data_IF_046498978782
#
_entry.id   IF_046498978782
#
_cell.length_a   1.000
_cell.length_b   1.000
_cell.length_c   1.000
_cell.angle_alpha   90.00
_cell.angle_beta   90.00
_cell.angle_gamma   90.00
#
_symmetry.space_group_name_H-M   'P 1'
#
loop_
_entity.id
_entity.type
_entity.pdbx_description
1 polymer ?
#
# COMPACT_ATOMS: atom_id res chain seq x y z
N UNK A 1 -4.68 -13.82 -37.94
CA UNK A 1 -4.93 -13.07 -36.80
C UNK A 1 -4.05 -13.77 -35.26
N UNK A 2 -2.72 -13.27 -34.98
CA UNK A 2 -3.05 -13.74 -34.15
C UNK A 2 -2.91 -12.60 -32.61
N UNK A 3 -3.59 -12.72 -31.53
CA UNK A 3 -3.34 -12.07 -30.54
C UNK A 3 -2.46 -12.35 -29.67
N UNK A 4 -1.44 -11.24 -29.67
CA UNK A 4 -0.25 -11.19 -28.75
C UNK A 4 -0.90 -11.05 -27.09
N UNK A 5 -0.16 -12.70 -26.40
CA UNK A 5 -0.91 -12.24 -25.27
C UNK A 5 0.41 -12.18 -24.28
N UNK A 6 0.06 -10.79 -23.85
CA UNK A 6 0.66 -9.66 -22.91
C UNK A 6 0.97 -10.76 -21.61
N UNK A 7 2.06 -11.26 -20.90
CA UNK A 7 2.73 -12.06 -20.10
C UNK A 7 2.39 -10.63 -18.91
N UNK A 8 1.39 -10.52 -18.41
CA UNK A 8 1.22 -9.75 -17.15
C UNK A 8 2.48 -10.05 -16.08
N UNK A 9 3.47 -9.27 -15.90
CA UNK A 9 4.30 -8.99 -15.17
C UNK A 9 3.50 -8.95 -14.07
N UNK A 10 3.67 -10.18 -13.10
CA UNK A 10 3.14 -9.58 -11.76
C UNK A 10 4.59 -9.81 -10.45
N UNK A 11 4.25 -8.01 -10.39
CA UNK A 11 5.00 -8.01 -8.92
C UNK A 11 5.23 -9.04 -7.90
N UNK A 12 6.62 -9.42 -7.03
CA UNK A 12 6.91 -9.92 -6.21
C UNK A 12 6.40 -9.80 -5.16
N UNK A 13 5.89 -10.85 -4.45
CA UNK A 13 5.09 -11.03 -3.02
C UNK A 13 7.07 -10.38 -1.83
N UNK A 14 6.09 -9.77 -1.50
CA UNK A 14 6.92 -9.39 0.46
C UNK A 14 6.08 -10.06 1.25
N UNK A 15 5.53 -11.31 1.30
CA UNK A 15 5.20 -12.16 2.14
C UNK A 15 5.71 -12.46 4.00
N UNK A 16 6.86 -11.78 4.02
CA UNK A 16 7.62 -11.31 5.29
C UNK A 16 8.24 -10.45 5.78
N UNK A 17 8.64 -10.62 7.10
CA UNK A 17 9.58 -9.24 7.37
C UNK A 17 10.81 -9.65 6.98
N UNK A 18 11.82 -8.40 6.35
CA UNK A 18 12.52 -8.63 5.10
C UNK A 18 12.50 -9.21 3.99
N UNK A 19 11.36 -9.62 3.38
CA UNK A 19 11.01 -10.51 2.25
C UNK A 19 11.21 -11.58 2.00
N UNK A 20 12.65 -12.08 2.08
CA UNK A 20 13.08 -13.42 2.07
C UNK A 20 13.55 -14.10 3.66
N UNK A 21 13.85 -15.19 4.04
CA UNK A 21 14.35 -15.58 5.18
C UNK A 21 15.79 -15.18 5.34
N UNK A 22 16.28 -14.16 4.82
CA UNK A 22 17.69 -13.67 4.33
C UNK A 22 17.26 -12.49 5.02
N UNK A 23 16.53 -11.67 5.07
CA UNK A 23 15.82 -10.59 6.40
C UNK A 23 16.61 -9.64 5.63
N UNK A 24 16.88 -9.31 4.68
CA UNK A 24 17.90 -7.96 4.59
C UNK A 24 17.11 -7.06 3.84
N UNK A 25 15.71 -6.85 3.65
CA UNK A 25 14.67 -5.98 3.39
C UNK A 25 15.28 -5.49 1.79
N UNK A 26 15.85 -6.35 1.15
CA UNK A 26 16.16 -6.12 -0.10
C UNK A 26 14.94 -6.53 -1.36
N UNK A 27 14.65 -5.54 -2.37
CA UNK A 27 14.24 -5.62 -3.50
C UNK A 27 15.52 -5.61 -5.05
N UNK A 28 14.90 -6.28 -6.04
CA UNK A 28 15.50 -6.63 -6.82
C UNK A 28 14.98 -5.63 -8.18
N UNK A 29 13.86 -4.87 -7.92
CA UNK A 29 12.79 -4.05 -8.82
C UNK A 29 13.44 -2.85 -9.38
N UNK A 30 13.45 -2.65 -10.61
CA UNK A 30 14.34 -1.73 -10.87
C UNK A 30 13.29 -0.88 -11.87
N UNK A 31 14.02 0.38 -12.10
CA UNK A 31 12.99 1.62 -12.48
C UNK A 31 12.30 1.95 -11.59
N UNK A 32 12.33 2.05 -10.57
CA UNK A 32 11.46 2.55 -9.33
C UNK A 32 11.53 3.88 -9.47
N UNK A 33 10.59 5.12 -9.71
CA UNK A 33 11.00 6.06 -8.75
C UNK A 33 11.70 6.65 -7.66
N UNK A 34 13.03 7.42 -8.48
CA UNK A 34 13.46 7.71 -6.97
C UNK A 34 13.42 9.06 -6.00
N UNK A 35 12.37 9.93 -6.41
CA UNK A 35 11.88 10.64 -5.49
C UNK A 35 9.76 10.86 -5.51
N UNK A 36 9.33 10.79 -4.81
CA UNK A 36 7.71 11.21 -4.40
C UNK A 36 7.54 12.36 -3.90
N UNK A 37 6.54 12.83 -4.65
CA UNK A 37 5.69 13.82 -2.90
C UNK A 37 4.03 13.22 -2.79
N UNK A 38 3.54 12.98 -2.26
CA UNK A 38 2.41 12.93 -1.37
C UNK A 38 1.21 13.77 -1.79
N UNK A 39 1.68 14.63 -2.41
CA UNK A 39 0.27 15.75 -2.65
C UNK A 39 -0.12 16.35 -1.41
N UNK A 40 -1.04 17.32 -1.79
CA UNK A 40 -2.29 17.82 -0.22
C UNK A 40 -3.40 17.44 -0.28
N UNK A 41 -3.69 17.51 0.82
CA UNK A 41 -5.05 17.48 1.17
C UNK A 41 -6.35 18.27 0.58
N UNK A 42 -7.70 17.54 0.03
CA UNK A 42 -8.31 18.42 -0.85
C UNK A 42 -8.66 19.65 0.55
N UNK A 43 -9.22 20.70 0.50
CA UNK A 43 -9.71 21.63 1.73
C UNK A 43 -10.64 21.05 2.65
N UNK A 44 -10.32 20.57 4.06
CA UNK A 44 -11.49 20.33 4.59
C UNK A 44 -11.52 18.95 4.63
N UNK A 45 -10.93 18.38 4.21
CA UNK A 45 -11.03 16.71 4.11
C UNK A 45 -9.54 16.02 4.20
N UNK A 46 -9.63 14.45 4.50
CA UNK A 46 -8.31 14.21 4.94
C UNK A 46 -8.19 13.14 3.43
N UNK A 47 -8.54 13.49 2.60
CA UNK A 47 -8.69 12.96 1.11
C UNK A 47 -7.33 13.85 0.20
N UNK A 48 -6.42 12.98 -0.25
CA UNK A 48 -5.36 13.18 -1.08
C UNK A 48 -6.13 13.77 -2.19
N UNK A 49 -5.29 14.83 -2.69
CA UNK A 49 -5.88 15.56 -4.65
C UNK A 49 -4.47 14.93 -5.08
N UNK A 50 -4.97 13.54 -5.99
CA UNK A 50 -3.41 13.09 -6.26
C UNK A 50 -3.05 13.75 -7.86
N UNK A 51 -3.86 14.83 -7.63
CA UNK A 51 -3.80 16.34 -9.11
C UNK A 51 -1.88 16.66 -8.90
N UNK A 52 -1.77 16.91 -7.34
CA UNK A 52 -0.90 17.45 -6.84
C UNK A 52 0.64 16.30 -6.08
N UNK A 53 -0.08 15.38 -6.64
CA UNK A 53 0.92 14.39 -6.10
C UNK A 53 2.42 14.31 -7.56
N UNK A 54 3.94 13.84 -7.02
CA UNK A 54 4.62 13.48 -7.87
C UNK A 54 4.86 11.94 -7.70
N UNK A 55 4.57 10.62 -9.03
CA UNK A 55 5.13 9.56 -8.96
C UNK A 55 4.37 8.44 -7.77
N UNK A 56 3.01 9.04 -7.44
CA UNK A 56 1.78 8.44 -6.98
C UNK A 56 1.22 7.70 -7.24
N UNK A 57 0.55 6.70 -7.51
CA UNK A 57 -0.25 6.09 -8.37
C UNK A 57 -1.64 5.88 -8.01
N UNK A 58 -1.61 6.09 -6.39
CA UNK A 58 -3.15 5.68 -5.76
C UNK A 58 -2.67 5.49 -4.27
N UNK A 59 -3.99 6.63 -3.74
CA UNK A 59 -3.70 6.40 -1.88
C UNK A 59 -5.28 5.79 -1.38
N UNK A 60 -5.07 5.13 -0.31
CA UNK A 60 -6.31 4.61 0.40
C UNK A 60 -5.91 5.00 1.93
N UNK A 61 -7.24 5.29 2.68
CA UNK A 61 -6.98 6.02 3.78
C UNK A 61 -6.97 4.62 4.95
N UNK A 62 -6.64 4.82 6.14
CA UNK A 62 -6.11 3.92 6.80
C UNK A 62 -6.61 4.67 8.01
N UNK A 63 -6.39 3.80 9.59
CA UNK A 63 -6.50 4.66 10.71
C UNK A 63 -5.27 5.38 11.15
N UNK A 64 -5.51 6.37 12.11
CA UNK A 64 -4.85 7.12 12.28
C UNK A 64 -3.41 6.61 12.81
N UNK A 65 -3.32 5.68 13.84
CA UNK A 65 -1.99 5.06 14.27
C UNK A 65 -1.45 3.76 14.17
N UNK A 66 -0.26 3.49 14.66
CA UNK A 66 0.35 2.17 14.67
C UNK A 66 0.51 1.36 13.23
N UNK A 67 1.63 1.69 12.30
CA UNK A 67 1.62 1.42 11.26
C UNK A 67 2.14 0.34 11.16
N UNK A 68 1.83 -0.89 10.75
CA UNK A 68 2.67 -2.05 10.59
C UNK A 68 3.17 -2.07 9.57
N UNK A 69 4.10 -3.53 9.26
CA UNK A 69 4.97 -3.66 8.08
C UNK A 69 4.12 -3.96 7.05
N UNK A 70 3.69 -3.62 6.16
CA UNK A 70 3.30 -3.85 4.86
C UNK A 70 3.60 -5.46 4.11
N UNK A 71 3.10 -6.05 4.13
CA UNK A 71 2.59 -7.55 3.81
C UNK A 71 2.48 -7.41 1.91
N UNK A 72 2.64 -8.11 1.50
CA UNK A 72 2.41 -8.60 -0.15
C UNK A 72 2.47 -9.40 -0.30
N UNK A 73 1.19 -10.30 -0.77
CA UNK A 73 0.93 -11.26 -1.36
C UNK A 73 -0.07 -11.88 -2.23
N UNK A 74 0.31 -12.83 -3.21
CA UNK A 74 -0.93 -12.76 -4.42
C UNK A 74 -1.34 -11.54 -4.66
N UNK A 75 -0.56 -10.36 -5.21
CA UNK A 75 -1.56 -9.13 -5.41
C UNK A 75 -2.36 -8.53 -4.67
N UNK A 76 -2.01 -8.67 -3.38
CA UNK A 76 -2.94 -8.18 -2.31
C UNK A 76 -1.87 -7.47 -1.53
N UNK A 77 -1.85 -6.45 -0.69
CA UNK A 77 -1.65 -5.65 0.60
C UNK A 77 -1.94 -5.34 1.55
N UNK A 78 -1.08 -6.17 2.92
CA UNK A 78 -2.02 -5.89 3.85
C UNK A 78 -1.36 -4.88 4.72
N UNK A 79 -2.01 -4.50 5.63
CA UNK A 79 -1.55 -3.08 6.53
C UNK A 79 -2.03 -2.83 7.91
N UNK A 80 -1.44 -3.81 8.58
CA UNK A 80 -2.01 -3.27 10.37
C UNK A 80 -1.85 -2.26 10.59
N UNK A 81 -2.85 -1.60 11.04
CA UNK A 81 -3.37 -0.14 11.38
C UNK A 81 -4.09 0.16 12.84
N UNK A 82 -4.70 1.02 13.57
CA UNK A 82 -5.81 1.20 14.33
C UNK A 82 -7.08 1.07 13.47
N UNK A 83 -7.96 1.36 13.97
CA UNK A 83 -9.70 1.54 13.37
C UNK A 83 -10.43 2.96 13.54
N UNK A 84 -9.61 3.71 13.54
CA UNK A 84 -9.70 4.78 13.46
C UNK A 84 -10.55 5.16 11.56
N UNK A 85 -10.46 4.85 10.99
CA UNK A 85 -10.92 4.96 9.60
C UNK A 85 -11.78 3.78 9.56
N UNK A 86 -12.96 3.59 10.11
CA UNK A 86 -13.67 2.68 10.91
C UNK A 86 -14.19 1.28 9.47
N UNK A 87 -13.29 0.13 9.42
CA UNK A 87 -13.09 -0.45 8.43
C UNK A 87 -14.52 -1.63 8.53
N UNK A 88 -15.12 -2.27 9.44
CA UNK A 88 -15.90 -2.85 9.69
C UNK A 88 -16.76 -1.94 10.73
N UNK A 89 -18.16 -2.05 10.31
CA UNK A 89 -19.17 -1.55 11.38
C UNK A 89 -19.70 -2.70 12.26
N UNK A 90 -19.04 -3.60 12.31
CA UNK A 90 -19.59 -4.96 13.65
C UNK A 90 -18.16 -4.47 14.58
N UNK A 91 -17.31 -3.62 14.16
CA UNK A 91 -16.31 -3.93 14.77
C UNK A 91 -15.58 -2.41 15.46
N UNK A 92 -16.75 -1.62 16.06
CA UNK A 92 -16.18 0.02 16.52
C UNK A 92 -15.62 0.25 17.51
N UNK A 93 -14.91 0.94 17.60
CA UNK A 93 -13.80 1.83 18.98
C UNK A 93 -12.38 1.14 18.24
N UNK A 94 -11.27 1.34 19.39
CA UNK A 94 -10.26 1.33 19.31
C UNK A 94 -9.87 0.05 18.76
N UNK A 95 -9.14 -0.69 17.74
CA UNK A 95 -8.43 -1.67 17.92
C UNK A 95 -7.42 -2.34 16.47
N UNK A 96 -6.94 -2.89 16.86
CA UNK A 96 -5.67 -3.56 15.47
C UNK A 96 -6.69 -3.86 14.66
N UNK A 97 -6.46 -3.93 13.21
CA UNK A 97 -6.93 -3.68 12.60
C UNK A 97 -5.84 -4.17 11.47
N UNK A 98 -6.43 -5.31 10.32
CA UNK A 98 -5.66 -5.04 8.91
C UNK A 98 -6.54 -5.02 8.02
N UNK A 99 -6.08 -3.85 6.74
CA UNK A 99 -6.46 -3.59 5.60
C UNK A 99 -6.13 -4.88 4.65
#
# INVERSE_FOLDING_TARGET
MAIPLSTATLAEDWNQWGRTAHNNFYSPEKGIPHEFAPGDFKPGTEEVDLSTTKNVKWVAKLGSQAYGNVTISNGQIYIGTNNESLRDPKHSGDRGIVY
#
